data_IF_143622597278
#
_entry.id   IF_143622597278
#
_cell.length_a   1.000
_cell.length_b   1.000
_cell.length_c   1.000
_cell.angle_alpha   90.00
_cell.angle_beta   90.00
_cell.angle_gamma   90.00
#
_symmetry.space_group_name_H-M   'P 1'
#
loop_
_entity.id
_entity.type
_entity.pdbx_description
1 polymer ?
#
# COMPACT_ATOMS: atom_id res chain seq x y z
N UNK A 1 19.24 -0.74 -8.53
CA UNK A 1 20.85 0.83 -8.79
C UNK A 1 19.90 1.83 -9.62
N UNK A 2 19.43 1.60 -10.96
CA UNK A 2 18.49 2.40 -11.78
C UNK A 2 17.74 3.45 -10.88
N UNK A 3 16.58 2.69 -10.52
CA UNK A 3 15.99 3.27 -9.84
C UNK A 3 15.71 4.25 -8.64
N UNK A 4 16.79 4.34 -7.72
CA UNK A 4 17.36 5.15 -7.42
C UNK A 4 18.22 6.76 -8.04
N UNK A 5 18.75 6.03 -9.10
CA UNK A 5 19.27 6.91 -9.57
C UNK A 5 18.79 7.74 -10.27
N UNK A 6 17.52 7.70 -10.47
CA UNK A 6 16.34 8.38 -11.37
C UNK A 6 16.00 9.31 -10.75
N UNK A 7 16.11 9.26 -9.15
CA UNK A 7 15.92 10.22 -8.15
C UNK A 7 16.66 10.79 -7.33
N UNK A 8 17.87 11.37 -8.06
CA UNK A 8 18.79 11.81 -8.18
C UNK A 8 19.69 11.46 -6.60
N UNK A 9 20.12 10.00 -6.68
CA UNK A 9 20.58 9.22 -5.79
C UNK A 9 22.39 9.13 -6.66
N UNK A 10 23.54 9.77 -6.61
CA UNK A 10 24.60 9.51 -7.35
C UNK A 10 24.86 8.04 -7.08
N UNK A 11 25.29 7.15 -8.04
CA UNK A 11 25.68 5.80 -7.69
C UNK A 11 27.06 5.61 -6.72
N UNK A 12 27.84 6.80 -6.74
CA UNK A 12 28.84 6.46 -5.64
C UNK A 12 28.43 6.49 -4.72
N UNK A 13 28.11 7.87 -4.29
CA UNK A 13 27.16 7.88 -3.21
C UNK A 13 26.68 6.46 -2.36
N UNK A 14 25.68 5.99 -3.14
CA UNK A 14 25.14 4.90 -2.54
C UNK A 14 25.54 4.13 -2.51
N UNK A 15 26.79 3.08 -3.45
CA UNK A 15 27.52 2.49 -2.94
C UNK A 15 28.14 2.51 -1.86
N UNK A 16 29.54 3.51 -1.59
CA UNK A 16 29.70 4.06 -0.39
C UNK A 16 28.57 3.91 0.91
N UNK A 17 27.53 4.50 0.87
CA UNK A 17 26.66 3.71 1.78
C UNK A 17 26.47 2.43 2.34
N UNK A 18 25.92 1.82 1.37
CA UNK A 18 25.69 0.32 1.45
C UNK A 18 27.07 -0.58 1.53
N UNK A 19 28.20 -0.28 0.96
CA UNK A 19 29.34 -0.93 1.14
C UNK A 19 29.78 -1.41 2.43
N UNK A 20 29.33 -0.05 3.10
CA UNK A 20 29.87 -0.20 4.65
C UNK A 20 28.76 -0.77 5.67
N UNK A 21 27.90 -1.05 4.96
CA UNK A 21 26.89 -1.94 6.11
C UNK A 21 27.52 -3.57 6.66
N UNK A 22 27.59 -3.96 7.88
CA UNK A 22 28.51 -4.84 8.02
C UNK A 22 27.17 -5.78 8.15
N UNK A 23 27.16 -7.05 8.01
CA UNK A 23 26.26 -7.91 7.14
C UNK A 23 26.56 -9.34 8.10
N UNK A 24 25.43 -10.07 9.09
CA UNK A 24 25.59 -10.83 9.65
C UNK A 24 24.62 -12.27 9.19
N UNK A 25 25.00 -13.67 9.25
CA UNK A 25 24.02 -14.51 9.41
C UNK A 25 24.12 -15.24 10.80
N UNK A 26 22.86 -15.22 10.96
CA UNK A 26 22.31 -15.23 12.74
C UNK A 26 21.21 -16.45 12.96
N UNK A 27 21.43 -17.24 13.90
CA UNK A 27 20.05 -17.73 14.32
C UNK A 27 19.18 -16.76 15.12
N UNK A 28 17.82 -17.14 14.21
CA UNK A 28 16.83 -15.66 15.22
C UNK A 28 15.70 -16.06 15.33
N UNK A 29 15.57 -15.99 16.29
CA UNK A 29 14.02 -16.51 17.50
C UNK A 29 13.19 -16.81 16.63
N UNK A 30 12.54 -17.36 16.37
CA UNK A 30 11.24 -18.29 16.45
C UNK A 30 10.09 -16.72 15.96
N UNK A 31 9.67 -16.52 14.61
CA UNK A 31 8.40 -15.77 14.45
C UNK A 31 9.34 -14.23 14.35
N UNK A 32 10.33 -13.80 14.12
CA UNK A 32 11.26 -13.17 13.29
C UNK A 32 10.99 -12.62 11.96
N UNK A 33 11.40 -11.76 10.85
CA UNK A 33 11.42 -11.79 9.83
C UNK A 33 13.02 -12.55 9.21
N UNK A 34 12.84 -12.97 8.53
CA UNK A 34 13.98 -13.57 7.29
C UNK A 34 14.95 -12.53 7.17
N UNK A 35 15.07 -11.38 7.41
CA UNK A 35 16.22 -10.19 7.60
C UNK A 35 15.93 -9.13 8.16
N UNK A 36 16.19 -8.82 8.55
CA UNK A 36 16.52 -7.78 9.74
C UNK A 36 17.54 -5.93 9.85
N UNK A 37 17.25 -5.30 9.84
CA UNK A 37 18.19 -3.55 9.95
C UNK A 37 18.26 -3.78 11.05
N UNK A 38 19.35 -3.73 11.70
CA UNK A 38 19.41 -3.24 13.58
C UNK A 38 19.90 -1.86 13.55
N UNK A 39 18.63 -1.03 13.61
CA UNK A 39 19.47 0.53 13.23
C UNK A 39 20.47 0.92 14.48
N UNK A 40 20.73 0.17 15.70
CA UNK A 40 21.88 0.80 17.03
C UNK A 40 22.89 0.40 16.49
N UNK A 41 23.11 -0.39 15.61
CA UNK A 41 25.45 -0.65 15.12
C UNK A 41 24.50 -0.71 13.69
N UNK A 42 23.47 -0.20 13.03
CA UNK A 42 23.70 -0.10 11.70
C UNK A 42 23.51 -1.51 10.77
N UNK A 43 23.67 -2.91 11.07
CA UNK A 43 23.81 -3.50 10.85
C UNK A 43 22.46 -4.61 9.91
N UNK A 44 22.54 -5.31 9.26
CA UNK A 44 21.57 -6.53 8.93
C UNK A 44 21.88 -7.83 9.38
N UNK A 45 20.87 -7.98 9.62
CA UNK A 45 20.84 -9.91 9.76
C UNK A 45 20.57 -10.58 9.32
N UNK A 46 20.88 -11.69 8.48
CA UNK A 46 20.07 -12.60 7.73
C UNK A 46 19.41 -13.91 8.58
N UNK A 47 18.50 -14.35 8.59
CA UNK A 47 18.21 -16.12 9.15
C UNK A 47 19.55 -16.74 8.51
N UNK A 48 19.92 -17.50 9.29
CA UNK A 48 20.69 -19.29 8.68
C UNK A 48 19.44 -19.68 7.92
N UNK A 49 20.52 -20.26 6.76
CA UNK A 49 20.07 -21.27 5.86
C UNK A 49 18.83 -20.47 5.22
N UNK A 50 19.43 -19.22 4.85
CA UNK A 50 18.54 -18.59 3.87
C UNK A 50 19.87 -18.83 2.30
N UNK A 51 19.17 -18.91 1.05
CA UNK A 51 19.72 -19.05 -0.06
C UNK A 51 20.81 -17.58 -0.39
N UNK A 52 21.73 -17.19 -1.19
CA UNK A 52 22.68 -15.92 -1.32
C UNK A 52 21.06 -15.25 -2.36
N UNK A 53 20.31 -15.75 -3.37
CA UNK A 53 18.87 -14.85 -3.86
C UNK A 53 18.63 -14.33 -2.89
N UNK A 54 17.89 -15.35 -2.23
CA UNK A 54 16.96 -14.73 -0.79
C UNK A 54 17.48 -13.57 0.03
N UNK A 55 19.00 -13.65 0.63
CA UNK A 55 19.66 -12.58 0.99
C UNK A 55 19.75 -11.43 0.33
N UNK A 56 19.62 -11.55 -0.87
CA UNK A 56 20.16 -10.23 -2.26
C UNK A 56 18.48 -10.04 -2.07
N UNK A 57 17.58 -10.72 -1.73
CA UNK A 57 16.01 -10.15 -2.38
C UNK A 57 15.63 -9.20 -0.90
N UNK A 58 16.07 -9.92 0.10
CA UNK A 58 15.63 -8.88 1.76
C UNK A 58 17.05 -7.93 1.74
N UNK A 59 18.18 -7.50 1.39
CA UNK A 59 18.68 -6.81 1.89
C UNK A 59 18.58 -5.60 0.96
N UNK A 60 18.08 -5.75 -0.29
CA UNK A 60 17.45 -4.35 -0.83
C UNK A 60 16.49 -3.80 0.08
N UNK A 61 15.72 -4.26 0.86
CA UNK A 61 14.49 -3.89 2.20
C UNK A 61 15.34 -3.36 3.08
N UNK A 62 16.29 -4.13 3.62
CA UNK A 62 17.10 -3.33 4.52
C UNK A 62 18.05 -2.01 4.41
N UNK A 63 18.32 -2.23 3.36
CA UNK A 63 19.29 -1.28 2.61
C UNK A 63 18.64 0.36 2.69
N UNK A 64 16.87 0.03 2.11
CA UNK A 64 16.22 0.72 2.15
C UNK A 64 16.11 1.46 3.92
N UNK A 65 16.03 1.13 4.65
CA UNK A 65 15.79 1.16 6.03
C UNK A 65 16.82 2.12 6.19
N UNK A 66 18.46 1.32 6.22
CA UNK A 66 19.68 2.24 6.15
C UNK A 66 19.77 3.21 5.95
N UNK A 67 19.19 3.76 4.59
CA UNK A 67 19.18 5.06 4.14
C UNK A 67 18.30 5.85 4.66
N UNK A 68 17.25 5.48 5.08
CA UNK A 68 16.25 6.36 5.81
C UNK A 68 16.79 6.93 7.29
N UNK A 69 17.93 6.43 7.58
CA UNK A 69 18.03 7.06 8.75
C UNK A 69 18.50 8.59 8.94
N UNK A 70 18.05 9.20 9.97
CA UNK A 70 18.50 10.44 10.43
C UNK A 70 18.82 10.46 11.79
N UNK A 71 20.33 10.37 11.91
CA UNK A 71 20.62 10.35 13.33
C UNK A 71 21.14 12.21 13.81
N UNK A 72 21.16 12.18 14.89
CA UNK A 72 22.04 13.02 15.37
C UNK A 72 23.69 13.08 15.81
N UNK A 73 23.89 13.78 16.19
CA UNK A 73 25.77 14.00 16.57
C UNK A 73 26.16 13.19 17.66
N UNK A 74 25.42 12.47 18.09
CA UNK A 74 25.17 11.90 19.38
C UNK A 74 25.33 10.25 18.81
N UNK A 75 24.60 10.08 17.53
CA UNK A 75 24.33 8.74 16.72
C UNK A 75 22.93 7.98 17.24
N UNK A 76 22.16 9.27 17.77
CA UNK A 76 20.65 8.85 18.38
C UNK A 76 19.93 8.98 17.02
N UNK A 77 19.16 7.75 16.60
CA UNK A 77 18.17 8.03 15.80
C UNK A 77 16.78 8.83 16.14
N UNK A 78 16.28 9.83 15.47
CA UNK A 78 15.90 10.47 15.49
C UNK A 78 14.40 10.64 14.53
N UNK A 79 14.86 10.42 13.57
CA UNK A 79 13.69 9.68 12.55
C UNK A 79 13.73 8.72 11.07
N UNK A 80 12.84 7.96 11.30
CA UNK A 80 13.21 6.69 9.96
C UNK A 80 12.25 6.82 9.27
N UNK A 81 12.16 7.57 7.77
CA UNK A 81 11.34 7.65 6.96
C UNK A 81 10.45 7.84 6.83
N UNK A 82 9.08 7.60 6.99
CA UNK A 82 7.66 8.12 6.81
C UNK A 82 7.56 7.83 8.77
N UNK A 83 7.82 7.50 8.98
CA UNK A 83 7.59 7.16 10.60
C UNK A 83 7.24 8.28 11.63
N UNK A 84 6.93 8.71 12.56
CA UNK A 84 6.45 9.80 13.79
C UNK A 84 6.90 9.56 14.91
N UNK A 85 8.07 9.68 15.35
CA UNK A 85 8.55 9.26 16.60
C UNK A 85 7.66 10.50 17.51
N UNK A 86 6.93 10.08 18.25
CA UNK A 86 6.13 11.40 19.44
C UNK A 86 6.52 10.62 20.91
N UNK A 87 6.40 11.11 21.98
CA UNK A 87 6.05 10.38 23.25
C UNK A 87 6.68 8.87 23.27
N UNK A 88 7.68 8.79 22.93
CA UNK A 88 8.44 7.26 23.31
C UNK A 88 7.69 6.22 22.25
N UNK A 89 6.92 6.31 21.36
CA UNK A 89 6.12 5.99 20.45
C UNK A 89 6.17 5.90 19.26
N UNK A 90 6.32 4.92 18.41
CA UNK A 90 6.72 5.27 17.00
C UNK A 90 5.11 4.72 16.29
N UNK A 91 4.65 5.95 15.16
CA UNK A 91 3.44 5.77 14.83
C UNK A 91 4.01 5.70 13.11
N UNK A 92 2.81 5.09 12.47
CA UNK A 92 3.16 4.66 10.81
C UNK A 92 4.35 3.85 10.75
N UNK A 93 4.73 3.00 11.59
CA UNK A 93 5.71 1.76 11.15
C UNK A 93 4.91 0.99 10.01
N UNK A 94 3.55 0.39 9.69
CA UNK A 94 3.13 0.02 8.63
C UNK A 94 3.03 0.75 7.36
N UNK A 95 2.89 2.13 7.17
CA UNK A 95 3.05 3.16 6.36
C UNK A 95 4.56 3.06 5.10
N UNK A 96 5.42 3.23 6.89
CA UNK A 96 6.72 2.93 6.29
C UNK A 96 7.48 1.35 5.57
N UNK A 97 6.89 0.25 6.19
CA UNK A 97 7.23 -0.72 6.08
C UNK A 97 6.18 -1.28 4.57
N UNK A 98 5.08 -0.50 4.18
CA UNK A 98 4.57 -0.64 2.87
C UNK A 98 5.58 0.66 1.70
N UNK A 99 6.14 1.44 2.08
CA UNK A 99 6.65 2.37 1.41
C UNK A 99 8.49 1.66 1.33
N UNK A 100 8.88 1.01 1.73
CA UNK A 100 10.28 0.42 2.20
C UNK A 100 10.05 -0.71 1.01
N UNK A 101 8.95 -1.56 0.89
CA UNK A 101 8.67 -2.96 0.60
C UNK A 101 8.47 -2.43 -1.06
N UNK A 102 7.50 -1.69 -1.81
CA UNK A 102 7.00 -0.85 -2.69
C UNK A 102 8.41 -0.70 -3.13
N UNK A 103 9.53 0.10 -2.69
CA UNK A 103 10.52 1.18 -3.36
C UNK A 103 11.16 -0.80 -3.68
N UNK A 104 11.90 -1.37 -2.61
CA UNK A 104 12.23 -2.18 -2.75
C UNK A 104 11.98 -3.46 -3.80
N UNK A 105 10.92 -3.83 -4.34
CA UNK A 105 10.25 -4.41 -5.55
C UNK A 105 10.35 -3.94 -6.70
N UNK A 106 10.23 -2.15 -6.67
CA UNK A 106 10.77 -1.31 -8.09
C UNK A 106 12.00 -1.54 -8.15
N UNK A 107 13.08 -1.47 -7.13
CA UNK A 107 14.46 -1.57 -7.14
C UNK A 107 14.86 -3.36 -7.90
N UNK A 108 13.91 -4.12 -7.24
CA UNK A 108 14.35 -5.43 -7.90
C UNK A 108 13.47 -5.62 -9.08
N UNK A 109 13.01 -5.20 -9.94
CA UNK A 109 12.04 -5.09 -10.76
C UNK A 109 10.69 -6.08 -10.76
N UNK A 110 10.46 -6.26 -9.42
CA UNK A 110 9.08 -7.62 -9.34
C UNK A 110 8.03 -7.21 -10.24
N UNK A 111 7.72 -8.37 -11.27
CA UNK A 111 6.75 -8.40 -11.62
C UNK A 111 5.34 -8.26 -11.01
N UNK A 112 4.91 -7.42 -11.36
CA UNK A 112 2.91 -7.37 -10.63
C UNK A 112 2.36 -8.91 -11.24
N UNK A 113 2.17 -9.40 -9.80
CA UNK A 113 0.87 -10.48 -10.14
C UNK A 113 -0.08 -10.54 -9.14
N UNK A 114 -1.41 -11.46 -10.12
CA UNK A 114 -2.44 -11.52 -8.95
C UNK A 114 -2.29 -12.19 -7.84
N UNK A 115 -2.70 -11.68 -6.24
CA UNK A 115 -2.18 -12.25 -4.93
C UNK A 115 -3.31 -12.82 -4.55
N UNK A 116 -3.91 -13.44 -4.31
CA UNK A 116 -4.86 -14.11 -3.22
C UNK A 116 -4.40 -14.30 -1.67
N UNK A 117 -4.77 -13.44 -1.04
CA UNK A 117 -4.44 -13.19 0.41
C UNK A 117 -5.90 -13.15 1.21
N UNK A 118 -6.21 -13.36 2.12
CA UNK A 118 -6.65 -13.90 3.06
C UNK A 118 -8.28 -13.43 2.86
N UNK A 119 -8.77 -14.19 1.69
CA UNK A 119 -9.79 -13.98 0.78
C UNK A 119 -9.74 -12.63 -0.41
N UNK A 120 -8.83 -12.05 -0.06
CA UNK A 120 -9.04 -10.98 -0.91
C UNK A 120 -8.23 -11.14 -2.02
N UNK A 121 -8.60 -10.55 -3.25
CA UNK A 121 -7.85 -11.22 -4.82
C UNK A 121 -7.20 -9.53 -5.12
N UNK A 122 -6.25 -9.14 -5.03
CA UNK A 122 -5.46 -8.27 -5.91
C UNK A 122 -4.02 -8.28 -6.34
N UNK A 123 -3.65 -6.82 -7.21
CA UNK A 123 -2.34 -6.93 -8.06
C UNK A 123 -1.55 -6.33 -6.95
N UNK A 124 -0.19 -7.11 -6.53
CA UNK A 124 0.98 -6.65 -5.62
C UNK A 124 2.32 -6.42 -6.62
N UNK A 125 2.97 -5.94 -6.74
CA UNK A 125 4.80 -5.81 -7.21
C UNK A 125 5.59 -6.88 -5.89
N UNK A 126 4.89 -6.83 -4.78
CA UNK A 126 5.58 -7.47 -3.51
C UNK A 126 4.58 -8.75 -3.43
N UNK A 127 4.49 -9.86 -4.17
CA UNK A 127 3.47 -10.55 -3.72
C UNK A 127 3.95 -11.72 -2.27
N UNK A 128 5.06 -11.56 -1.93
CA UNK A 128 5.87 -12.73 -1.00
C UNK A 128 5.65 -11.99 0.48
N UNK A 129 5.82 -10.49 -0.07
CA UNK A 129 6.67 -9.52 1.33
C UNK A 129 5.59 -8.17 1.73
N UNK A 130 4.74 -8.29 2.14
CA UNK A 130 3.47 -7.32 2.66
C UNK A 130 3.11 -6.77 1.77
N UNK A 131 2.36 -7.99 1.02
CA UNK A 131 1.41 -7.74 -0.17
C UNK A 131 0.36 -6.46 -0.19
N UNK A 132 -0.59 -6.80 0.83
CA UNK A 132 -1.86 -5.80 1.16
C UNK A 132 -1.19 -4.25 1.31
N UNK A 133 0.24 -4.00 1.80
CA UNK A 133 0.83 -2.68 2.47
C UNK A 133 1.09 -2.24 1.32
N UNK A 134 1.97 -3.12 0.26
CA UNK A 134 2.32 -2.91 -0.96
C UNK A 134 1.43 -2.22 -1.97
N UNK A 135 0.52 -2.99 -1.79
CA UNK A 135 -1.13 -2.45 -2.96
C UNK A 135 -1.73 -1.72 -2.68
N UNK A 136 -1.93 -1.50 -1.21
CA UNK A 136 -2.07 0.34 -0.45
C UNK A 136 -1.33 0.93 -0.88
N UNK A 137 -0.17 0.88 -0.95
CA UNK A 137 1.02 2.16 -1.20
C UNK A 137 1.30 2.23 -2.75
N UNK A 138 0.91 1.12 -3.43
CA UNK A 138 0.82 1.46 -5.02
C UNK A 138 -0.71 2.27 -5.09
N UNK A 139 -1.60 2.24 -4.71
CA UNK A 139 -2.74 2.99 -4.53
C UNK A 139 -2.30 4.60 -4.34
N UNK A 140 -1.87 5.00 -3.06
CA UNK A 140 -1.32 6.15 -2.69
C UNK A 140 -0.18 6.86 -3.08
N UNK A 141 0.80 5.77 -4.38
CA UNK A 141 1.35 6.40 -5.35
C UNK A 141 0.46 6.71 -6.79
N UNK A 142 -0.17 6.10 -7.15
CA UNK A 142 -0.87 6.19 -8.03
C UNK A 142 -2.08 7.62 -8.11
N UNK A 143 -2.34 8.38 -6.89
CA UNK A 143 -2.67 9.17 -6.57
C UNK A 143 -2.06 10.97 -6.43
N UNK A 144 -0.43 10.43 -6.02
CA UNK A 144 0.19 11.74 -5.50
C UNK A 144 1.55 11.24 -6.37
N UNK A 145 1.83 10.28 -7.21
CA UNK A 145 3.34 10.26 -8.05
C UNK A 145 4.66 9.52 -7.22
N UNK A 146 5.06 8.45 -7.48
CA UNK A 146 6.45 7.58 -7.03
C UNK A 146 7.43 8.98 -6.78
N UNK A 147 7.40 9.91 -7.41
CA UNK A 147 8.67 10.98 -7.03
C UNK A 147 8.36 11.44 -5.73
N UNK A 148 7.55 11.68 -5.13
CA UNK A 148 7.30 12.44 -3.65
C UNK A 148 7.36 11.20 -2.62
N UNK A 149 7.03 9.62 -3.22
CA UNK A 149 7.14 9.13 -2.17
C UNK A 149 8.73 8.70 -1.79
N UNK A 150 9.39 8.58 -3.20
CA UNK A 150 10.58 8.53 -2.85
C UNK A 150 11.42 9.89 -1.91
N UNK A 151 10.99 10.64 -2.72
CA UNK A 151 11.74 11.66 -1.82
C UNK A 151 11.62 11.56 -0.29
N UNK A 152 10.66 11.54 0.06
CA UNK A 152 9.88 11.49 1.51
C UNK A 152 10.70 10.16 2.09
N UNK A 153 10.47 8.88 1.63
CA UNK A 153 10.97 8.03 2.49
C UNK A 153 12.38 8.09 2.39
N UNK A 154 13.22 8.34 1.16
CA UNK A 154 14.99 7.84 1.74
C UNK A 154 15.28 9.58 2.40
N UNK A 155 14.51 10.45 1.76
CA UNK A 155 14.79 11.64 2.66
C UNK A 155 14.52 11.77 4.29
N UNK A 156 13.74 10.85 4.65
CA UNK A 156 13.06 10.99 6.00
C UNK A 156 12.07 12.38 6.05
N UNK A 157 11.45 12.78 5.46
CA UNK A 157 10.85 14.38 5.76
C UNK A 157 9.43 13.92 5.32
N UNK A 158 8.69 15.31 6.14
CA UNK A 158 7.12 15.14 5.89
C UNK A 158 6.42 15.67 4.45
N UNK A 159 7.40 15.70 3.18
CA UNK A 159 6.29 16.06 2.12
C UNK A 159 5.48 15.37 2.17
N UNK A 160 5.41 13.82 1.95
CA UNK A 160 4.49 13.14 1.51
C UNK A 160 3.18 13.19 2.45
N UNK A 161 3.42 13.06 4.15
CA UNK A 161 2.50 13.12 5.03
C UNK A 161 1.92 14.71 4.74
N UNK A 162 2.29 15.63 4.40
CA UNK A 162 1.92 17.04 3.90
C UNK A 162 1.32 17.08 2.65
N UNK A 163 1.11 16.05 2.10
CA UNK A 163 0.64 16.10 0.75
C UNK A 163 -0.47 15.32 0.78
N UNK A 164 -0.64 14.58 1.15
CA UNK A 164 -1.76 13.48 1.40
C UNK A 164 -2.59 14.23 2.74
N UNK A 165 -2.13 15.29 4.03
CA UNK A 165 -3.13 15.50 4.59
C UNK A 165 -3.61 16.25 4.29
N UNK A 166 -3.36 17.28 2.88
CA UNK A 166 -4.07 18.10 1.64
C UNK A 166 -5.15 17.40 0.90
N UNK A 167 -4.34 16.11 0.18
CA UNK A 167 -5.57 15.41 -0.47
C UNK A 167 -6.95 15.22 0.23
N UNK A 168 -6.19 13.99 1.35
CA UNK A 168 -7.30 13.33 2.58
C UNK A 168 -7.74 13.84 3.45
N UNK A 169 -7.38 14.96 3.54
CA UNK A 169 -7.91 15.94 5.03
C UNK A 169 -6.52 14.48 6.50
N UNK A 170 -6.81 15.63 7.55
CA UNK A 170 -5.80 15.08 8.20
C UNK A 170 -6.33 13.99 9.23
N UNK A 171 -7.25 14.32 9.45
CA UNK A 171 -8.18 13.33 10.03
C UNK A 171 -7.98 11.78 9.25
N UNK A 172 -8.18 11.85 8.38
CA UNK A 172 -8.68 10.51 7.40
C UNK A 172 -7.03 9.83 6.75
N UNK A 173 -5.97 11.03 6.85
CA UNK A 173 -4.94 10.59 6.87
C UNK A 173 -3.93 9.95 8.13
N UNK A 174 -4.36 10.22 9.48
CA UNK A 174 -4.06 9.47 10.33
C UNK A 174 -4.72 8.14 10.02
N UNK A 175 -6.29 8.24 9.92
CA UNK A 175 -6.96 6.62 10.12
C UNK A 175 -6.08 6.07 9.51
N UNK A 176 -6.08 6.32 7.95
CA UNK A 176 -5.17 5.79 7.65
C UNK A 176 -3.76 4.84 7.71
N UNK A 177 -2.91 5.57 8.00
CA UNK A 177 -1.66 5.70 9.01
C UNK A 177 -1.69 4.41 9.88
N UNK A 178 -2.97 4.74 10.81
CA UNK A 178 -3.33 3.63 12.20
C UNK A 178 -3.82 2.60 11.16
N UNK A 179 -4.57 2.69 10.27
CA UNK A 179 -4.57 1.39 9.48
C UNK A 179 -3.63 0.56 9.01
N UNK A 180 -2.99 1.50 8.67
CA UNK A 180 -1.45 0.40 7.93
C UNK A 180 -0.55 0.09 9.11
N UNK A 181 -0.87 0.29 10.18
CA UNK A 181 -0.21 -0.24 11.37
C UNK A 181 -0.50 -1.25 11.85
N UNK A 182 -2.57 -1.23 12.09
CA UNK A 182 -3.20 -2.17 12.18
C UNK A 182 -2.89 -3.24 11.72
N UNK A 183 -3.08 -3.40 10.02
CA UNK A 183 -2.66 -4.13 9.33
C UNK A 183 -1.08 -5.17 9.48
N UNK A 184 -0.34 -4.49 9.81
CA UNK A 184 1.00 -4.80 10.38
C UNK A 184 1.19 -5.94 11.25
N UNK A 185 0.82 -4.93 12.14
CA UNK A 185 0.58 -5.90 13.36
C UNK A 185 -0.22 -6.95 13.74
N UNK A 186 -1.23 -6.92 12.66
CA UNK A 186 -1.84 -8.14 12.74
C UNK A 186 -1.52 -9.04 11.87
N UNK A 187 -1.08 -9.12 10.74
CA UNK A 187 0.28 -9.91 10.23
C UNK A 187 1.41 -10.13 11.09
N UNK A 188 2.27 -9.90 11.87
CA UNK A 188 3.38 -9.98 12.59
C UNK A 188 2.67 -10.73 13.65
N UNK A 189 1.35 -10.73 13.98
CA UNK A 189 0.79 -11.93 15.64
C UNK A 189 -0.02 -13.39 14.59
N UNK A 190 -0.12 -13.47 13.51
CA UNK A 190 -0.45 -14.78 12.51
C UNK A 190 0.76 -15.30 13.00
N UNK A 191 1.84 -14.53 12.37
CA UNK A 191 3.13 -15.21 12.48
C UNK A 191 3.45 -15.98 13.77
N UNK A 192 3.34 -15.02 14.63
CA UNK A 192 3.64 -15.35 16.21
C UNK A 192 2.61 -16.62 16.42
N UNK A 193 1.48 -16.46 16.49
CA UNK A 193 0.91 -17.61 16.48
C UNK A 193 0.75 -18.95 15.85
N UNK A 194 1.09 -19.03 14.66
CA UNK A 194 1.82 -19.88 13.70
C UNK A 194 2.70 -20.67 14.17
N UNK A 195 3.41 -19.97 14.86
CA UNK A 195 4.99 -20.34 15.58
C UNK A 195 4.57 -20.84 16.68
N UNK A 196 3.53 -20.71 17.22
CA UNK A 196 3.29 -21.07 18.46
C UNK A 196 2.51 -22.38 18.28
N UNK A 197 1.46 -22.56 17.43
CA UNK A 197 0.65 -23.34 16.88
C UNK A 197 1.49 -24.79 16.42
N UNK A 198 2.80 -24.89 16.53
CA UNK A 198 3.27 -25.69 15.88
C UNK A 198 4.72 -26.39 17.13
N UNK A 199 4.08 -25.82 18.58
CA UNK A 199 5.04 -26.48 19.30
C UNK A 199 4.13 -27.94 20.09
N UNK A 200 4.68 -28.62 19.40
CA UNK A 200 4.40 -30.21 20.27
C UNK A 200 3.94 -30.55 21.98
N UNK A 201 4.34 -29.00 22.89
CA UNK A 201 3.97 -29.51 23.97
C UNK A 201 3.00 -28.49 24.40
N UNK A 202 2.00 -27.83 23.44
CA UNK A 202 0.14 -27.23 23.82
C UNK A 202 -0.50 -28.47 24.46
N UNK A 203 -1.01 -27.67 25.36
CA UNK A 203 -2.32 -28.65 25.46
C UNK A 203 -3.28 -27.78 24.12
N UNK A 204 -4.62 -29.20 23.70
CA UNK A 204 -5.17 -28.27 23.21
C UNK A 204 -6.32 -27.55 23.02
N UNK A 205 -6.81 -27.03 24.78
CA UNK A 205 -6.74 -25.78 24.76
C UNK A 205 -6.41 -24.64 24.10
N UNK A 206 -4.98 -24.82 24.33
CA UNK A 206 -3.95 -23.46 23.81
C UNK A 206 -3.76 -23.37 22.46
N UNK A 207 -3.84 -24.52 21.62
CA UNK A 207 -4.25 -24.90 20.41
C UNK A 207 -5.37 -23.97 19.71
N UNK A 208 -6.31 -24.39 20.28
CA UNK A 208 -7.79 -23.89 19.66
C UNK A 208 -7.62 -22.25 19.55
N UNK A 209 -7.07 -21.51 21.15
CA UNK A 209 -6.85 -20.54 21.55
C UNK A 209 -6.12 -19.78 20.29
N UNK A 210 -5.13 -20.27 19.85
CA UNK A 210 -3.84 -19.65 19.06
C UNK A 210 -4.47 -19.43 17.66
N UNK A 211 -5.29 -21.12 17.12
CA UNK A 211 -5.91 -20.91 15.95
C UNK A 211 -7.04 -19.95 15.80
N UNK A 212 -7.85 -19.53 16.96
CA UNK A 212 -8.97 -18.77 16.91
C UNK A 212 -8.62 -16.96 16.84
N UNK A 213 -7.36 -16.96 17.16
CA UNK A 213 -6.71 -15.19 17.43
C UNK A 213 -6.05 -15.47 15.71
N UNK A 214 -5.24 -16.65 15.08
CA UNK A 214 -4.86 -16.46 13.84
C UNK A 214 -6.31 -15.92 13.21
N UNK A 215 -7.28 -16.64 13.08
CA UNK A 215 -9.19 -16.19 12.31
C UNK A 215 -9.52 -14.58 12.35
N UNK A 216 -9.32 -14.29 13.92
CA UNK A 216 -9.59 -13.49 14.46
C UNK A 216 -8.67 -12.16 13.54
N UNK A 217 -7.21 -13.01 13.57
CA UNK A 217 -6.25 -11.45 13.01
C UNK A 217 -6.62 -11.26 11.83
N UNK A 218 -6.80 -12.39 10.95
CA UNK A 218 -7.05 -12.38 9.57
C UNK A 218 -7.97 -11.65 9.53
N UNK A 219 -9.34 -11.73 9.94
CA UNK A 219 -10.73 -11.31 9.51
C UNK A 219 -10.27 -9.50 9.66
N UNK A 220 -9.53 -9.47 11.13
CA UNK A 220 -9.14 -8.09 11.16
C UNK A 220 -8.68 -7.53 9.95
N UNK A 221 -7.49 -8.03 9.36
CA UNK A 221 -6.66 -7.49 8.65
C UNK A 221 -7.64 -7.00 6.97
N UNK A 222 -8.55 -7.91 6.89
CA UNK A 222 -9.20 -7.64 5.37
C UNK A 222 -10.58 -6.43 5.68
N UNK A 223 -11.16 -6.31 7.06
CA UNK A 223 -11.82 -5.74 7.24
C UNK A 223 -11.04 -3.94 7.46
N UNK A 224 -9.79 -3.98 7.35
CA UNK A 224 -9.21 -2.80 7.34
C UNK A 224 -8.78 -2.27 6.49
N UNK A 225 -8.26 -3.84 5.64
CA UNK A 225 -7.86 -3.49 4.00
C UNK A 225 -8.30 -2.66 3.68
N UNK A 226 -9.88 -3.24 3.93
CA UNK A 226 -10.95 -2.80 2.78
C UNK A 226 -11.61 -1.55 3.01
N UNK A 227 -11.93 -1.13 4.32
CA UNK A 227 -12.09 0.23 4.49
C UNK A 227 -10.94 1.09 4.72
N UNK A 228 -9.41 0.58 4.76
CA UNK A 228 -8.62 1.63 4.38
C UNK A 228 -8.98 2.07 3.02
N UNK A 229 -8.89 1.37 1.66
CA UNK A 229 -9.04 1.39 0.07
C UNK A 229 -10.18 2.30 -0.24
N UNK A 230 -11.79 1.43 0.78
CA UNK A 230 -12.60 3.05 0.52
C UNK A 230 -12.16 4.50 1.04
N UNK A 231 -11.75 4.37 2.51
CA UNK A 231 -11.16 5.79 2.75
C UNK A 231 -10.27 6.66 1.69
N UNK A 232 -9.51 5.83 0.88
CA UNK A 232 -8.42 6.49 -0.02
C UNK A 232 -9.37 6.86 -0.68
N UNK A 233 -9.91 6.19 -1.38
CA UNK A 233 -10.90 6.77 -2.63
C UNK A 233 -11.47 7.53 -2.22
N UNK A 234 -12.31 7.40 -1.39
CA UNK A 234 -13.44 8.50 -1.04
C UNK A 234 -12.96 9.97 -0.89
N UNK A 235 -12.11 9.86 0.23
CA UNK A 235 -12.04 11.08 0.19
C UNK A 235 -10.92 12.15 -0.27
N UNK A 236 -9.71 11.46 -1.43
CA UNK A 236 -9.25 12.05 -2.53
C UNK A 236 -10.00 12.48 -3.98
N UNK A 237 -10.99 11.29 -3.98
CA UNK A 237 -11.94 11.98 -5.07
C UNK A 237 -13.17 12.70 -4.82
N UNK A 238 -13.60 13.35 -3.50
CA UNK A 238 -13.94 14.08 -3.38
C UNK A 238 -13.47 15.48 -3.15
N UNK A 239 -12.71 15.35 -2.14
CA UNK A 239 -11.61 16.44 -2.54
C UNK A 239 -11.43 17.12 -4.05
N UNK A 240 -10.90 16.38 -5.01
CA UNK A 240 -10.57 16.23 -6.53
C UNK A 240 -11.49 17.37 -7.36
N UNK A 241 -13.02 16.69 -6.68
CA UNK A 241 -14.45 16.84 -7.25
C UNK A 241 -14.54 18.30 -6.93
N UNK A 242 -14.62 18.99 -5.55
CA UNK A 242 -14.53 20.01 -5.00
C UNK A 242 -13.82 20.97 -5.35
N UNK A 243 -12.83 20.45 -5.91
CA UNK A 243 -11.75 21.86 -6.46
C UNK A 243 -11.29 21.49 -8.03
N UNK A 244 -12.47 21.06 -8.93
CA UNK A 244 -12.57 21.21 -10.71
C UNK A 244 -13.04 22.29 -10.92
N UNK A 245 -12.17 23.17 -11.87
CA UNK A 245 -12.42 24.93 -12.48
C UNK A 245 -12.68 24.42 -13.76
N UNK A 246 -11.96 23.48 -14.63
CA UNK A 246 -11.90 23.67 -15.77
C UNK A 246 -12.15 21.96 -16.76
N UNK A 247 -12.67 22.36 -17.90
CA UNK A 247 -13.37 20.82 -18.78
C UNK A 247 -11.95 19.95 -18.85
N UNK A 248 -10.60 20.40 -18.63
CA UNK A 248 -9.47 19.86 -18.94
C UNK A 248 -9.14 18.86 -17.44
N UNK A 249 -9.68 18.98 -16.36
CA UNK A 249 -9.64 18.64 -14.60
C UNK A 249 -10.73 17.58 -15.02
N UNK A 250 -11.72 18.16 -15.61
CA UNK A 250 -13.03 16.90 -15.90
C UNK A 250 -12.36 15.41 -16.11
N UNK A 251 -11.88 15.80 -17.45
CA UNK A 251 -11.52 14.49 -18.48
C UNK A 251 -9.87 13.74 -17.77
N UNK A 252 -9.57 14.81 -16.68
CA UNK A 252 -8.10 14.01 -16.22
C UNK A 252 -9.20 13.17 -14.60
N UNK A 253 -10.09 14.11 -14.16
CA UNK A 253 -11.01 13.41 -13.56
C UNK A 253 -11.12 11.48 -13.89
N UNK A 254 -12.08 12.05 -14.75
CA UNK A 254 -12.48 10.26 -15.11
C UNK A 254 -11.90 9.35 -15.61
N UNK A 255 -10.49 9.89 -16.03
CA UNK A 255 -9.56 8.93 -16.29
C UNK A 255 -8.30 8.60 -15.15
N UNK A 256 -8.30 9.09 -14.17
CA UNK A 256 -8.12 8.83 -13.03
C UNK A 256 -9.11 7.95 -11.99
N UNK A 257 -9.81 8.29 -12.01
CA UNK A 257 -11.09 7.44 -10.99
C UNK A 257 -11.02 6.26 -12.13
N UNK A 258 -11.32 6.21 -13.27
CA UNK A 258 -11.22 4.68 -13.86
C UNK A 258 -9.89 4.00 -13.80
N UNK A 259 -9.05 4.52 -13.76
CA UNK A 259 -7.89 3.90 -13.80
C UNK A 259 -7.38 3.43 -12.12
N UNK A 260 -7.92 3.75 -11.29
CA UNK A 260 -7.84 3.72 -9.82
C UNK A 260 -8.26 2.25 -10.01
N UNK A 261 -8.79 1.75 -10.47
CA UNK A 261 -9.86 0.93 -10.14
C UNK A 261 -9.02 -0.85 -10.48
N UNK A 262 -7.98 -0.53 -11.10
CA UNK A 262 -7.10 -1.54 -11.15
C UNK A 262 -5.95 -1.65 -9.92
N UNK A 263 -6.19 -0.59 -9.17
CA UNK A 263 -5.37 -0.89 -7.74
C UNK A 263 -5.86 -1.22 -6.63
N UNK A 264 -7.79 -1.19 -7.26
CA UNK A 264 -8.69 -1.97 -5.71
C UNK A 264 -9.08 -3.38 -6.14
N UNK A 265 -8.72 -3.77 -4.82
CA UNK A 265 -8.27 -5.63 -4.45
C UNK A 265 -9.75 -5.74 -5.00
N UNK A 266 -9.73 -6.96 -5.60
CA UNK A 266 -11.56 -7.43 -5.58
C UNK A 266 -12.06 -7.81 -4.64
N UNK A 267 -12.78 -6.69 -3.94
CA UNK A 267 -13.71 -7.42 -2.94
C UNK A 267 -15.01 -8.78 -3.57
N UNK A 268 -15.20 -9.70 -2.93
CA UNK A 268 -16.53 -10.06 -3.42
C UNK A 268 -17.86 -9.51 -4.03
N UNK A 269 -17.57 -8.46 -3.36
CA UNK A 269 -18.61 -7.20 -3.38
C UNK A 269 -17.68 -6.36 -4.17
N UNK A 270 -17.93 -5.75 -5.34
CA UNK A 270 -17.50 -4.75 -6.52
C UNK A 270 -18.32 -3.24 -5.80
N UNK A 271 -19.33 -3.66 -5.67
CA UNK A 271 -20.71 -2.48 -4.89
C UNK A 271 -20.34 -1.34 -5.04
N UNK A 272 -19.01 -1.24 -3.96
CA UNK A 272 -18.86 0.30 -3.61
C UNK A 272 -18.19 0.86 -4.43
N UNK A 273 -17.23 0.59 -4.98
CA UNK A 273 -16.56 1.15 -6.02
C UNK A 273 -17.42 1.72 -7.02
N UNK A 274 -18.43 0.70 -7.82
CA UNK A 274 -19.45 0.86 -8.52
C UNK A 274 -20.27 1.82 -8.27
N UNK A 275 -21.03 1.83 -6.66
CA UNK A 275 -21.80 3.20 -6.40
C UNK A 275 -21.05 4.38 -6.80
N UNK A 276 -20.04 4.24 -5.65
CA UNK A 276 -19.15 5.25 -5.72
C UNK A 276 -18.62 5.84 -7.14
N UNK A 277 -18.54 5.23 -8.02
CA UNK A 277 -18.19 5.51 -9.58
C UNK A 277 -19.40 6.36 -10.44
N UNK A 278 -19.88 5.84 -9.73
CA UNK A 278 -21.99 6.30 -10.49
C UNK A 278 -22.04 7.65 -9.81
N UNK A 279 -21.73 7.65 -8.68
CA UNK A 279 -22.42 8.81 -7.60
C UNK A 279 -21.22 9.94 -8.40
N UNK A 280 -20.03 9.69 -8.29
CA UNK A 280 -18.74 10.83 -8.74
C UNK A 280 -19.43 11.23 -9.65
N UNK A 281 -19.68 10.36 -10.84
CA UNK A 281 -19.84 10.61 -12.14
C UNK A 281 -21.23 11.62 -12.38
N UNK A 282 -22.18 11.38 -11.45
CA UNK A 282 -23.16 12.00 -11.72
C UNK A 282 -22.87 13.42 -11.27
N UNK A 283 -21.98 13.52 -10.12
CA UNK A 283 -21.43 14.92 -9.78
C UNK A 283 -20.93 15.91 -10.86
N UNK A 284 -19.98 14.86 -11.30
CA UNK A 284 -18.79 15.14 -12.48
C UNK A 284 -20.15 16.14 -13.33
N UNK A 285 -20.85 15.77 -14.56
CA UNK A 285 -21.36 16.04 -14.65
C UNK A 285 -22.50 17.17 -15.19
N UNK A 286 -22.85 17.19 -13.13
CA UNK A 286 -23.49 18.77 -12.79
C UNK A 286 -22.34 19.75 -13.03
N UNK A 287 -20.80 19.50 -12.50
CA UNK A 287 -20.12 20.17 -12.32
C UNK A 287 -19.34 21.25 -14.05
N UNK A 288 -19.90 19.89 -15.30
CA UNK A 288 -19.06 20.42 -16.36
C UNK A 288 -20.37 21.19 -16.69
N UNK A 289 -21.28 20.39 -16.80
CA UNK A 289 -22.83 21.82 -17.09
C UNK A 289 -22.98 22.95 -16.79
N UNK A 290 -22.09 23.13 -15.30
CA UNK A 290 -21.85 24.47 -15.15
C UNK A 290 -20.67 25.10 -15.50
N UNK A 291 -19.97 24.44 -16.09
CA UNK A 291 -18.58 25.25 -16.43
C UNK A 291 -18.61 25.41 -17.44
N UNK A 292 -19.44 25.04 -18.59
CA UNK A 292 -19.66 24.88 -19.98
C UNK A 292 -21.00 25.46 -20.08
N UNK A 293 -21.67 26.34 -19.26
CA UNK A 293 -23.24 27.04 -19.77
C UNK A 293 -23.99 26.15 -20.37
N UNK A 294 -24.01 24.81 -20.67
CA UNK A 294 -24.80 24.13 -20.59
C UNK A 294 -25.45 23.96 -19.91
N UNK A 295 -26.64 24.09 -19.98
CA UNK A 295 -28.21 23.85 -18.89
C UNK A 295 -28.38 21.94 -19.31
N UNK A 296 -27.54 21.64 -18.35
CA UNK A 296 -28.39 20.06 -18.27
C UNK A 296 -29.54 20.25 -18.03
N UNK A 297 -29.85 19.53 -19.05
CA UNK A 297 -31.47 18.58 -19.31
C UNK A 297 -30.90 17.63 -18.45
N UNK A 298 -31.10 17.97 -16.96
CA UNK A 298 -31.27 17.05 -16.11
C UNK A 298 -32.56 16.24 -16.08
N UNK A 299 -32.70 15.22 -17.02
CA UNK A 299 -33.72 14.51 -17.59
C UNK A 299 -33.07 13.82 -16.45
N UNK A 300 -34.33 13.60 -14.90
CA UNK A 300 -34.29 13.18 -13.67
C UNK A 300 -34.14 11.30 -14.23
N UNK A 301 -32.59 11.26 -13.29
CA UNK A 301 -32.21 9.93 -13.78
C UNK A 301 -32.89 8.44 -13.37
N UNK A 302 -33.82 8.49 -13.83
CA UNK A 302 -34.60 7.21 -13.91
C UNK A 302 -33.81 5.61 -13.96
N UNK A 303 -33.67 5.09 -12.59
CA UNK A 303 -33.29 3.62 -12.60
C UNK A 303 -32.89 2.70 -13.85
N UNK A 304 -33.36 2.75 -14.97
CA UNK A 304 -33.78 2.68 -15.92
C UNK A 304 -32.33 2.48 -16.98
N UNK A 305 -31.81 3.45 -16.80
CA UNK A 305 -30.81 4.07 -17.58
C UNK A 305 -29.59 3.08 -17.56
N UNK A 306 -29.17 3.20 -16.25
CA UNK A 306 -28.39 2.06 -15.59
C UNK A 306 -27.83 1.62 -15.41
N UNK A 307 -29.52 0.34 -15.63
CA UNK A 307 -29.70 -1.00 -16.17
C UNK A 307 -29.32 -1.37 -17.36
N UNK A 308 -29.29 -0.52 -18.18
CA UNK A 308 -28.89 -0.25 -20.03
C UNK A 308 -27.59 -0.49 -19.78
N UNK A 309 -26.89 0.83 -19.40
CA UNK A 309 -25.16 1.15 -19.55
C UNK A 309 -24.98 -0.04 -18.60
N UNK A 310 -25.13 -0.94 -17.79
CA UNK A 310 -24.51 -2.16 -16.94
C UNK A 310 -25.08 -3.18 -17.61
N UNK A 311 -26.12 -3.40 -18.48
CA UNK A 311 -26.16 -4.90 -19.26
C UNK A 311 -25.39 -4.56 -20.73
N UNK A 312 -25.03 -3.27 -21.08
CA UNK A 312 -23.90 -2.75 -22.08
C UNK A 312 -22.76 -3.30 -21.40
N UNK A 313 -22.22 -2.65 -20.67
CA UNK A 313 -20.58 -2.67 -19.92
C UNK A 313 -20.86 -4.83 -19.54
N UNK A 314 -21.55 -5.00 -18.77
CA UNK A 314 -21.36 -6.61 -18.70
C UNK A 314 -21.48 -7.62 -20.05
N UNK A 315 -21.89 -7.08 -20.63
CA UNK A 315 -22.05 -7.63 -22.41
C UNK A 315 -20.58 -7.87 -23.21
N UNK A 316 -20.12 -6.22 -22.79
CA UNK A 316 -18.63 -6.31 -23.01
C UNK A 316 -17.79 -7.19 -22.43
N UNK A 317 -18.06 -7.00 -20.81
CA UNK A 317 -17.08 -8.04 -20.30
C UNK A 317 -16.94 -9.68 -20.31
N UNK A 318 -18.39 -9.86 -20.13
CA UNK A 318 -18.86 -11.51 -20.57
C UNK A 318 -18.01 -12.03 -22.21
N UNK A 319 -17.98 -10.87 -22.76
CA UNK A 319 -17.60 -11.23 -24.39
C UNK A 319 -16.14 -11.99 -24.38
N UNK A 320 -15.33 -10.60 -23.45
CA UNK A 320 -13.57 -10.64 -23.48
C UNK A 320 -13.00 -12.02 -22.46
N UNK A 321 -14.01 -12.66 -21.59
CA UNK A 321 -13.81 -13.77 -20.98
C UNK A 321 -13.77 -15.41 -21.81
N UNK A 322 -15.23 -14.94 -22.60
CA UNK A 322 -15.41 -15.90 -23.92
C UNK A 322 -14.39 -15.89 -24.65
N UNK A 323 -13.43 -15.21 -25.00
CA UNK A 323 -12.18 -15.26 -26.12
C UNK A 323 -10.95 -15.68 -25.52
N UNK A 324 -10.78 -15.47 -24.14
CA UNK A 324 -9.72 -15.71 -23.29
C UNK A 324 -9.83 -17.79 -23.20
N UNK A 325 -10.72 -17.89 -23.50
CA UNK A 325 -10.98 -19.46 -23.14
C UNK A 325 -11.09 -20.71 -24.22
N UNK A 326 -10.55 -19.97 -25.46
CA UNK A 326 -10.10 -20.69 -26.36
C UNK A 326 -8.89 -20.37 -27.41
N UNK A 327 -8.18 -20.15 -26.48
CA UNK A 327 -6.61 -19.85 -26.49
C UNK A 327 -5.83 -21.45 -26.13
#
# INVERSE_FOLDING_TARGET
SSTFLFYGLKYNDLFIKISRIPMYIATMPSGMAEANYFYKNSSIYFREGLSIEEMQTYAVHEFIHHLQELKDKKNVLYRLGLCDFTNFKVYGMGLNEGAVQYLASRALKTEVETVKYYGITFSSNSPNCYPLLCNLMSQIVYLVGEPLLVDSTLGSNDKLKAKLIYLLGERNFYTIQDNFDKILYAEEKIVQYSNKVKDDSLSEKQIVKYAYGIGSSKKKITDTYIATQKLILSSYFEHYLENIHSVYEIETFRKQLYGYKDFIGTLQDDTFFNTFYIDAMAKLEEKEAKLTGTTANLVPYKRNFFSILWQKFSALWKGKEAENEKI
#
